data_IF_011599881013
#
_entry.id   IF_011599881013
#
_cell.length_a   1.000
_cell.length_b   1.000
_cell.length_c   1.000
_cell.angle_alpha   90.00
_cell.angle_beta   90.00
_cell.angle_gamma   90.00
#
_symmetry.space_group_name_H-M   'P 1'
#
loop_
_entity.id
_entity.type
_entity.pdbx_description
1 polymer ?
#
# COMPACT_ATOMS: atom_id res chain seq x y z
N UNK A 1 -29.05 5.33 -9.54
CA UNK A 1 -29.38 3.61 -9.93
C UNK A 1 -27.54 3.44 -10.24
N UNK A 2 -27.20 3.73 -10.90
CA UNK A 2 -26.03 3.41 -11.07
C UNK A 2 -24.71 2.76 -9.83
N UNK A 3 -24.64 3.69 -8.88
CA UNK A 3 -23.93 3.42 -7.45
C UNK A 3 -24.52 2.29 -6.90
N UNK A 4 -25.49 1.87 -6.90
CA UNK A 4 -26.13 0.77 -6.28
C UNK A 4 -25.86 -0.59 -6.64
N UNK A 5 -26.10 -0.61 -8.39
CA UNK A 5 -25.16 -1.57 -9.03
C UNK A 5 -24.04 -1.90 -9.32
N UNK A 6 -22.98 -0.82 -9.31
CA UNK A 6 -21.58 -1.18 -8.56
C UNK A 6 -21.17 -1.84 -7.61
N UNK A 7 -22.01 -1.54 -6.35
CA UNK A 7 -22.33 -1.97 -4.91
C UNK A 7 -22.60 -3.01 -5.25
N UNK A 8 -23.61 -3.78 -5.86
CA UNK A 8 -23.66 -5.19 -5.88
C UNK A 8 -23.08 -6.10 -6.82
N UNK A 9 -22.46 -5.45 -7.36
CA UNK A 9 -21.29 -6.47 -8.75
C UNK A 9 -20.57 -6.28 -7.90
N UNK A 10 -19.71 -5.53 -6.85
CA UNK A 10 -18.60 -5.83 -6.23
C UNK A 10 -18.63 -6.78 -4.77
N UNK A 11 -19.92 -7.30 -4.44
CA UNK A 11 -20.06 -7.84 -3.31
C UNK A 11 -20.21 -9.41 -4.04
N UNK A 12 -20.87 -9.37 -5.32
CA UNK A 12 -21.17 -10.89 -5.59
C UNK A 12 -19.71 -11.67 -6.39
N UNK A 13 -18.60 -10.28 -7.19
CA UNK A 13 -17.22 -11.02 -7.04
C UNK A 13 -16.63 -11.57 -5.52
N UNK A 14 -16.68 -11.33 -4.62
CA UNK A 14 -16.07 -11.29 -3.44
C UNK A 14 -16.94 -12.93 -2.79
N UNK A 15 -17.78 -12.60 -2.94
CA UNK A 15 -18.58 -14.55 -2.77
C UNK A 15 -17.63 -15.26 -3.53
N UNK A 16 -17.84 -14.92 -4.89
CA UNK A 16 -17.27 -16.32 -5.54
C UNK A 16 -15.63 -16.71 -5.33
N UNK A 17 -15.04 -15.48 -4.86
CA UNK A 17 -13.56 -16.20 -4.40
C UNK A 17 -13.66 -16.58 -3.33
N UNK A 18 -14.11 -16.39 -1.94
CA UNK A 18 -14.45 -16.91 -0.82
C UNK A 18 -14.90 -18.41 -1.23
N UNK A 19 -15.97 -18.31 -1.83
CA UNK A 19 -16.73 -19.82 -2.19
C UNK A 19 -16.06 -20.88 -2.83
N UNK A 20 -15.08 -20.13 -3.73
CA UNK A 20 -13.89 -21.14 -4.62
C UNK A 20 -12.71 -21.70 -3.67
N UNK A 21 -11.96 -20.79 -2.56
CA UNK A 21 -11.18 -20.68 -1.62
C UNK A 21 -11.51 -22.00 -1.00
N UNK A 22 -13.03 -21.47 -0.15
CA UNK A 22 -13.18 -22.66 0.61
C UNK A 22 -13.67 -24.41 -0.19
N UNK A 23 -14.46 -24.19 -1.37
CA UNK A 23 -14.25 -25.65 -2.00
C UNK A 23 -12.91 -26.23 -1.93
N UNK A 24 -11.81 -25.65 -2.28
CA UNK A 24 -10.27 -26.02 -2.60
C UNK A 24 -9.88 -26.46 -1.42
N UNK A 25 -10.15 -25.92 0.01
CA UNK A 25 -9.83 -26.33 1.05
C UNK A 25 -10.65 -27.45 1.23
N UNK A 26 -11.72 -27.55 1.20
CA UNK A 26 -12.21 -28.93 1.94
C UNK A 26 -12.29 -29.77 0.58
N UNK A 27 -11.63 -29.83 -0.42
CA UNK A 27 -11.28 -30.97 -1.26
C UNK A 27 -9.64 -31.28 -1.05
N UNK A 28 -8.84 -30.62 -0.38
CA UNK A 28 -7.32 -31.05 -0.31
C UNK A 28 -7.46 -31.47 1.46
N UNK A 29 -8.26 -31.13 2.64
CA UNK A 29 -8.81 -31.28 3.42
C UNK A 29 -9.19 -33.15 3.11
N UNK A 30 -10.32 -33.59 2.19
CA UNK A 30 -10.72 -34.71 1.69
C UNK A 30 -9.70 -35.83 1.28
N UNK A 31 -8.92 -34.80 0.60
CA UNK A 31 -8.11 -36.16 0.25
C UNK A 31 -6.76 -36.20 1.03
N UNK A 32 -6.91 -35.44 2.00
CA UNK A 32 -5.34 -35.60 2.96
C UNK A 32 -5.99 -36.74 4.38
N UNK A 33 -6.90 -36.71 4.22
CA UNK A 33 -7.94 -37.92 4.99
C UNK A 33 -8.15 -39.09 4.61
N UNK A 34 -8.10 -39.11 3.32
CA UNK A 34 -7.86 -40.88 2.57
C UNK A 34 -6.49 -41.43 2.49
N UNK A 35 -5.42 -40.36 2.66
CA UNK A 35 -4.26 -41.70 2.51
C UNK A 35 -3.69 -42.32 3.94
N UNK A 36 -3.48 -43.86 4.01
CA UNK A 36 -3.56 -44.75 4.40
C UNK A 36 -2.15 -43.69 5.74
N UNK A 37 -2.10 -44.60 6.56
CA UNK A 37 -0.66 -44.09 7.65
C UNK A 37 0.56 -44.66 7.14
N UNK A 38 1.43 -43.81 6.37
CA UNK A 38 3.06 -44.15 6.23
C UNK A 38 3.64 -43.65 5.90
N UNK A 39 5.30 -43.90 5.24
CA UNK A 39 6.31 -42.63 5.26
C UNK A 39 6.34 -41.46 4.32
N UNK A 40 5.42 -41.99 3.16
CA UNK A 40 4.95 -41.26 1.89
C UNK A 40 3.96 -39.96 2.70
N UNK A 41 3.35 -40.52 3.52
CA UNK A 41 2.35 -39.38 4.37
C UNK A 41 3.01 -38.47 4.36
N UNK A 42 3.85 -38.17 5.48
CA UNK A 42 4.64 -36.74 5.87
C UNK A 42 4.60 -36.30 4.30
N UNK A 43 5.39 -36.67 3.48
CA UNK A 43 5.27 -35.52 1.94
C UNK A 43 4.31 -34.80 1.76
N UNK A 44 3.45 -36.02 1.22
CA UNK A 44 2.28 -35.52 0.80
C UNK A 44 1.14 -34.92 1.98
N UNK A 45 1.32 -34.87 3.13
CA UNK A 45 0.64 -33.51 4.09
C UNK A 45 1.47 -32.73 3.93
N UNK A 46 2.68 -32.22 4.03
CA UNK A 46 3.83 -31.05 3.87
C UNK A 46 3.55 -30.33 2.51
N UNK A 47 3.13 -31.03 1.61
CA UNK A 47 2.66 -30.61 0.14
C UNK A 47 1.16 -29.83 -0.01
N UNK A 48 0.24 -30.72 0.87
CA UNK A 48 -1.02 -30.10 1.14
C UNK A 48 -0.97 -28.97 1.93
N UNK A 49 -0.28 -29.18 2.97
CA UNK A 49 -0.05 -28.18 4.18
C UNK A 49 0.71 -26.37 2.94
N UNK A 50 1.45 -26.53 2.45
CA UNK A 50 2.15 -25.56 1.53
C UNK A 50 1.13 -25.40 0.51
N UNK A 51 0.38 -26.19 -0.09
CA UNK A 51 -0.50 -25.67 -0.91
C UNK A 51 -1.60 -24.73 -0.49
N UNK A 52 -2.23 -25.16 0.65
CA UNK A 52 -3.11 -24.82 1.57
C UNK A 52 -2.68 -23.19 2.22
N UNK A 53 -1.63 -23.35 2.68
CA UNK A 53 -0.70 -21.83 2.90
C UNK A 53 -0.80 -20.50 1.18
N UNK A 54 -0.17 -21.74 0.77
CA UNK A 54 0.21 -20.84 -1.17
C UNK A 54 -1.38 -20.03 -0.84
N UNK A 55 -2.37 -20.95 -0.99
CA UNK A 55 -4.24 -20.76 -1.49
C UNK A 55 -4.47 -19.76 -0.51
N UNK A 56 -4.43 -19.53 0.63
CA UNK A 56 -4.48 -18.41 1.87
C UNK A 56 -3.99 -17.32 1.83
N UNK A 57 -2.57 -17.34 0.95
CA UNK A 57 -1.95 -16.13 0.83
C UNK A 57 -2.39 -15.66 -0.34
N UNK A 58 -2.26 -16.24 -1.61
CA UNK A 58 -2.63 -16.15 -2.80
C UNK A 58 -4.06 -14.78 -2.72
N UNK A 59 -5.44 -15.66 -2.41
CA UNK A 59 -6.67 -14.59 -2.19
C UNK A 59 -6.21 -12.82 -1.47
N UNK A 60 -5.57 -12.79 -0.52
CA UNK A 60 -5.74 -11.22 -0.02
C UNK A 60 -4.43 -10.67 -1.01
N UNK A 61 -3.96 -11.29 -1.71
CA UNK A 61 -2.52 -10.55 -2.47
C UNK A 61 -3.46 -10.03 -3.79
N UNK A 62 -4.23 -11.24 -4.37
CA UNK A 62 -4.80 -10.30 -5.45
C UNK A 62 -6.64 -9.56 -5.26
N UNK A 63 -6.96 -10.01 -3.84
CA UNK A 63 -7.27 -8.74 -3.51
C UNK A 63 -7.65 -7.24 -3.37
N UNK A 64 -5.84 -7.26 -3.08
CA UNK A 64 -4.90 -6.17 -3.00
C UNK A 64 -4.67 -5.29 -4.05
N UNK A 65 -4.51 -6.60 -5.03
CA UNK A 65 -3.85 -6.18 -6.56
C UNK A 65 -5.26 -5.88 -7.22
N UNK A 66 -6.60 -6.17 -6.84
CA UNK A 66 -8.10 -5.88 -7.39
C UNK A 66 -8.30 -4.42 -6.96
N UNK A 67 -7.56 -4.43 -5.68
CA UNK A 67 -7.95 -3.31 -5.03
C UNK A 67 -6.99 -1.57 -5.40
N UNK A 68 -5.81 -1.97 -5.62
CA UNK A 68 -4.73 -1.31 -6.36
C UNK A 68 -5.54 -0.49 -7.63
N UNK A 69 -5.69 -1.64 -9.06
CA UNK A 69 -6.07 -1.48 -9.81
C UNK A 69 -7.72 -0.70 -9.95
N UNK A 70 -8.29 -1.12 -9.17
CA UNK A 70 -9.65 -0.24 -9.10
C UNK A 70 -9.63 1.18 -8.59
N UNK A 71 -8.53 1.47 -8.00
CA UNK A 71 -8.10 2.57 -7.05
C UNK A 71 -7.45 3.19 -8.44
N UNK A 72 -6.91 2.96 -9.26
CA UNK A 72 -5.97 3.87 -10.84
C UNK A 72 -7.07 4.12 -11.43
N UNK A 73 -7.72 3.99 -11.52
CA UNK A 73 -9.45 3.48 -12.87
C UNK A 73 -10.34 4.36 -12.07
N UNK A 74 -10.09 4.38 -11.28
CA UNK A 74 -10.99 5.82 -10.21
C UNK A 74 -10.46 7.10 -10.83
N UNK A 75 -8.69 6.88 -9.97
CA UNK A 75 -8.30 8.28 -10.06
C UNK A 75 -8.54 8.85 -11.75
N UNK A 76 -8.48 7.93 -13.01
CA UNK A 76 -8.65 8.24 -14.35
C UNK A 76 -9.62 8.85 -14.74
N UNK A 77 -10.53 9.51 -13.84
CA UNK A 77 -11.86 9.80 -14.29
C UNK A 77 -12.30 10.65 -13.19
N UNK A 78 -11.80 11.02 -12.16
CA UNK A 78 -12.54 11.78 -10.96
C UNK A 78 -11.92 12.82 -11.27
N UNK A 79 -12.94 14.09 -10.82
CA UNK A 79 -12.50 15.47 -10.85
C UNK A 79 -10.64 16.23 -9.97
N UNK A 80 -9.68 16.91 -10.73
CA UNK A 80 -8.95 17.20 -9.92
C UNK A 80 -8.79 17.76 -8.46
N UNK A 81 -10.08 18.12 -8.01
CA UNK A 81 -10.59 18.76 -6.92
C UNK A 81 -11.02 17.96 -5.91
N UNK A 82 -11.12 16.24 -6.11
CA UNK A 82 -11.42 15.96 -4.84
C UNK A 82 -10.10 15.15 -4.00
N UNK A 83 -9.81 15.45 -2.57
CA UNK A 83 -8.39 15.14 -2.31
C UNK A 83 -8.52 13.30 -2.59
N UNK A 84 -8.11 12.88 -2.67
CA UNK A 84 -7.79 11.40 -2.93
C UNK A 84 -7.15 10.94 -1.37
N UNK A 85 -7.90 10.35 -0.68
CA UNK A 85 -7.64 9.96 0.53
C UNK A 85 -6.34 8.48 0.27
N UNK A 86 -5.25 8.95 -0.16
CA UNK A 86 -4.19 8.27 -0.27
C UNK A 86 -4.16 7.53 0.69
N UNK A 87 -4.47 5.96 0.59
CA UNK A 87 -4.39 4.83 1.65
C UNK A 87 -2.68 5.39 2.07
N UNK A 88 -2.49 5.86 3.36
CA UNK A 88 -1.12 6.33 3.98
C UNK A 88 -0.51 4.96 4.54
N UNK A 89 -1.70 3.86 4.52
CA UNK A 89 -0.67 2.75 5.16
C UNK A 89 -0.48 1.51 4.42
N UNK A 90 -0.62 1.96 3.15
CA UNK A 90 -0.28 0.43 2.39
C UNK A 90 0.94 -0.03 2.36
N UNK A 91 1.94 0.85 2.21
CA UNK A 91 3.55 0.21 2.01
C UNK A 91 3.52 -0.39 3.88
N UNK A 92 3.50 0.13 4.92
CA UNK A 92 3.29 -0.71 6.58
C UNK A 92 2.36 -2.00 6.53
N UNK A 93 1.55 -2.03 5.72
CA UNK A 93 0.05 -3.67 5.81
C UNK A 93 1.20 -4.56 5.10
N UNK A 94 1.62 -4.24 3.80
CA UNK A 94 2.62 -4.75 2.81
C UNK A 94 3.39 -5.34 3.44
N UNK A 95 4.52 -4.10 4.42
CA UNK A 95 5.73 -4.76 5.14
C UNK A 95 5.08 -5.46 6.31
N UNK A 96 4.17 -5.61 6.97
CA UNK A 96 3.98 -5.97 8.37
C UNK A 96 3.12 -7.85 7.99
N UNK A 97 2.40 -7.44 6.75
CA UNK A 97 1.83 -8.81 6.30
C UNK A 97 3.41 -9.65 5.82
N UNK A 98 4.00 -8.95 5.49
CA UNK A 98 5.99 -9.68 4.73
C UNK A 98 5.93 -10.50 6.02
N UNK A 99 6.49 -9.69 6.97
CA UNK A 99 7.17 -10.42 8.39
C UNK A 99 6.11 -11.29 8.87
N UNK A 100 4.95 -10.99 9.01
CA UNK A 100 4.18 -11.90 9.74
C UNK A 100 4.60 -13.48 8.79
N UNK A 101 4.30 -13.25 7.44
CA UNK A 101 5.08 -14.72 6.45
C UNK A 101 6.41 -15.25 7.04
N UNK A 102 7.09 -14.56 6.98
CA UNK A 102 8.72 -14.59 7.42
C UNK A 102 8.37 -15.36 8.97
N UNK A 103 7.82 -15.04 10.08
CA UNK A 103 7.97 -15.20 11.21
C UNK A 103 7.29 -16.45 11.57
N UNK A 104 5.93 -16.73 11.00
CA UNK A 104 4.92 -17.73 10.98
C UNK A 104 5.10 -18.96 11.52
N UNK A 105 6.35 -19.44 10.13
CA UNK A 105 6.96 -20.60 11.00
C UNK A 105 7.11 -21.16 12.06
N UNK A 106 8.35 -19.88 12.18
CA UNK A 106 8.34 -20.57 13.44
C UNK A 106 8.07 -20.70 14.49
N UNK A 107 6.90 -19.43 14.82
CA UNK A 107 6.17 -19.49 15.95
C UNK A 107 5.06 -21.04 15.99
N UNK A 108 5.00 -21.04 14.94
CA UNK A 108 4.45 -22.98 14.33
C UNK A 108 4.80 -23.69 14.96
N UNK A 109 6.20 -23.81 14.50
CA UNK A 109 7.22 -24.81 14.72
C UNK A 109 7.37 -24.47 16.43
N UNK A 110 7.84 -23.75 17.13
CA UNK A 110 7.91 -23.61 18.77
C UNK A 110 6.08 -24.16 19.34
N UNK A 111 5.49 -23.31 18.63
CA UNK A 111 3.91 -23.70 19.73
C UNK A 111 3.76 -25.69 19.46
N UNK A 112 3.71 -26.45 17.95
CA UNK A 112 3.90 -27.80 18.44
C UNK A 112 4.67 -28.50 18.57
N UNK A 113 5.80 -27.98 18.84
CA UNK A 113 7.03 -28.63 19.26
C UNK A 113 7.23 -29.53 21.05
N UNK A 114 6.68 -30.29 21.86
CA UNK A 114 6.41 -30.67 22.99
C UNK A 114 8.04 -30.27 24.02
N UNK A 115 7.73 -29.99 24.68
CA UNK A 115 8.80 -29.69 25.99
C UNK A 115 10.11 -30.49 25.75
N UNK A 116 10.76 -30.26 25.72
CA UNK A 116 12.24 -31.32 25.27
C UNK A 116 12.62 -31.61 24.37
N UNK A 117 11.90 -31.38 23.46
CA UNK A 117 12.14 -31.64 22.28
C UNK A 117 12.77 -30.47 21.29
N UNK A 118 13.92 -30.55 20.20
CA UNK A 118 14.06 -29.77 19.50
C UNK A 118 13.53 -29.69 17.97
N UNK A 119 12.88 -28.47 18.34
CA UNK A 119 11.99 -27.88 16.74
C UNK A 119 12.71 -27.86 15.49
N UNK A 120 14.17 -28.31 15.70
CA UNK A 120 14.86 -28.03 14.54
C UNK A 120 15.19 -29.45 14.27
N UNK A 121 15.04 -30.69 14.45
CA UNK A 121 15.75 -32.09 14.84
C UNK A 121 14.71 -32.48 13.33
N UNK A 122 15.12 -33.10 12.38
CA UNK A 122 14.33 -33.80 11.49
C UNK A 122 14.46 -35.35 11.93
N UNK A 123 15.39 -36.23 12.85
CA UNK A 123 15.47 -37.10 13.65
C UNK A 123 14.44 -37.58 14.47
N UNK A 124 13.61 -37.05 14.84
CA UNK A 124 12.56 -37.09 15.94
C UNK A 124 11.43 -36.92 15.44
N UNK A 125 10.33 -38.19 15.70
CA UNK A 125 9.14 -38.23 15.27
C UNK A 125 8.21 -37.43 16.18
N UNK A 126 8.99 -36.24 16.58
CA UNK A 126 8.07 -35.44 17.95
C UNK A 126 8.67 -34.30 17.62
N UNK A 127 9.62 -34.09 16.92
CA UNK A 127 9.96 -32.76 16.34
C UNK A 127 9.36 -31.68 15.22
N UNK A 128 9.28 -30.68 15.57
CA UNK A 128 8.74 -29.94 14.48
C UNK A 128 10.01 -29.86 13.10
N UNK A 129 10.55 -30.53 12.70
CA UNK A 129 11.60 -30.59 11.85
C UNK A 129 11.22 -30.14 10.43
N UNK A 130 9.86 -30.20 10.02
CA UNK A 130 9.17 -30.10 8.80
C UNK A 130 9.15 -27.88 8.82
N UNK A 131 9.48 -27.61 9.91
CA UNK A 131 9.08 -26.21 10.20
C UNK A 131 10.66 -25.97 9.70
N UNK A 132 11.46 -26.55 9.56
CA UNK A 132 13.22 -25.91 9.09
C UNK A 132 12.56 -25.31 7.27
N UNK A 133 12.02 -26.56 6.70
CA UNK A 133 11.70 -26.29 5.29
C UNK A 133 10.52 -24.94 5.12
N UNK A 134 9.77 -24.77 5.82
CA UNK A 134 8.88 -24.16 5.69
C UNK A 134 9.39 -22.56 6.26
N UNK A 135 10.51 -22.45 6.86
CA UNK A 135 11.31 -21.07 6.92
C UNK A 135 11.97 -20.89 5.76
N UNK A 136 12.66 -22.31 5.50
CA UNK A 136 13.60 -21.82 4.11
C UNK A 136 12.73 -21.21 2.89
N UNK A 137 11.08 -21.64 3.06
CA UNK A 137 10.58 -21.31 2.17
C UNK A 137 9.94 -19.38 2.18
N UNK A 138 9.09 -19.49 3.27
CA UNK A 138 8.84 -18.37 3.65
C UNK A 138 9.85 -17.64 4.30
N UNK A 139 10.93 -17.64 4.62
CA UNK A 139 11.97 -16.71 4.66
C UNK A 139 12.04 -15.46 3.63
N UNK A 140 12.71 -16.00 2.35
CA UNK A 140 12.81 -15.27 0.96
C UNK A 140 11.61 -14.59 0.78
N UNK A 141 10.81 -15.27 0.59
CA UNK A 141 9.28 -15.04 0.26
C UNK A 141 8.72 -14.24 1.31
N UNK A 142 8.58 -13.96 1.87
CA UNK A 142 8.28 -13.40 3.37
C UNK A 142 8.93 -11.67 3.09
N UNK A 143 10.58 -12.19 3.00
CA UNK A 143 11.85 -10.94 3.15
C UNK A 143 11.22 -10.07 2.06
N UNK A 144 10.95 -10.79 0.49
CA UNK A 144 10.99 -9.96 -0.40
C UNK A 144 9.59 -8.98 -0.23
N UNK A 145 8.82 -9.76 0.27
CA UNK A 145 7.53 -8.75 0.55
C UNK A 145 7.53 -7.97 1.90
N UNK A 146 8.38 -8.00 2.57
CA UNK A 146 8.45 -7.06 4.11
C UNK A 146 9.21 -5.72 3.04
N UNK A 147 10.66 -6.36 2.55
CA UNK A 147 11.22 -4.86 1.47
C UNK A 147 10.29 -4.18 0.62
N UNK A 148 9.44 -4.81 -0.31
CA UNK A 148 8.84 -4.13 -1.05
C UNK A 148 7.80 -3.00 -0.42
N UNK A 149 7.41 -3.88 0.40
CA UNK A 149 6.29 -2.54 1.56
C UNK A 149 7.03 -1.57 2.08
N UNK A 150 8.30 -1.94 2.84
CA UNK A 150 9.08 -1.17 2.88
C UNK A 150 9.33 0.59 1.80
N UNK A 151 9.70 0.09 0.76
CA UNK A 151 10.47 0.42 -0.52
C UNK A 151 9.21 1.33 -1.06
N UNK A 152 8.00 0.39 -1.03
CA UNK A 152 6.84 1.60 -1.31
C UNK A 152 6.15 2.44 -0.19
N UNK A 153 6.49 2.01 1.41
CA UNK A 153 6.35 2.98 2.05
C UNK A 153 7.36 4.40 2.65
N UNK A 154 8.72 4.27 2.18
CA UNK A 154 9.64 5.16 1.69
C UNK A 154 9.00 6.14 0.50
N UNK A 155 9.17 5.30 -0.79
CA UNK A 155 8.88 6.14 -2.24
C UNK A 155 7.53 7.14 -1.41
N UNK A 156 6.66 6.77 -0.90
CA UNK A 156 5.80 7.41 -0.75
C UNK A 156 5.79 8.46 0.31
N UNK A 157 6.38 8.41 1.57
CA UNK A 157 7.04 9.25 2.25
C UNK A 157 8.11 10.66 1.84
N UNK A 158 8.86 10.00 0.51
CA UNK A 158 9.32 11.08 0.19
C UNK A 158 8.58 12.01 -1.08
N UNK A 159 7.51 11.59 -1.31
CA UNK A 159 6.43 12.51 -2.20
C UNK A 159 6.43 13.81 -1.56
N UNK A 160 7.08 14.96 -1.55
CA UNK A 160 6.38 16.24 -1.40
C UNK A 160 4.79 15.95 -1.00
N UNK A 161 4.11 16.25 0.10
CA UNK A 161 2.64 16.94 0.43
C UNK A 161 2.92 17.85 -1.06
N UNK A 162 1.89 17.44 -2.03
CA UNK A 162 1.27 18.34 -2.62
C UNK A 162 1.41 19.46 -2.03
N UNK A 163 1.61 20.76 -2.19
CA UNK A 163 2.08 21.76 -1.23
C UNK A 163 0.45 22.69 -1.12
N UNK A 164 -0.16 22.09 -0.05
CA UNK A 164 -1.17 22.89 0.42
C UNK A 164 -0.64 24.21 -0.09
N UNK A 165 -1.89 24.94 -0.80
CA UNK A 165 -1.46 26.25 -1.56
C UNK A 165 -0.76 27.11 -0.26
N UNK A 166 0.50 26.97 0.23
CA UNK A 166 1.04 28.17 1.10
C UNK A 166 0.52 29.13 1.11
N UNK A 167 -0.80 29.82 1.58
CA UNK A 167 -1.31 30.54 1.56
C UNK A 167 -0.30 31.11 1.41
N UNK A 168 0.17 32.31 -0.02
CA UNK A 168 1.34 33.11 -0.87
C UNK A 168 1.00 34.37 0.49
N UNK A 169 2.51 34.80 1.80
CA UNK A 169 1.84 35.94 2.45
C UNK A 169 2.05 36.99 1.51
N UNK A 170 1.02 38.01 1.88
CA UNK A 170 0.53 39.29 1.07
C UNK A 170 1.52 39.98 0.58
N UNK A 171 2.35 40.00 -0.79
CA UNK A 171 2.92 40.15 -1.23
C UNK A 171 3.10 40.09 -3.24
N UNK A 172 3.90 40.85 -4.15
CA UNK A 172 4.03 41.48 -4.98
C UNK A 172 4.90 39.29 -5.78
N UNK A 173 3.91 39.39 -6.63
CA UNK A 173 4.52 37.53 -7.24
C UNK A 173 4.25 37.73 -8.97
N UNK A 174 5.15 37.31 -9.46
CA UNK A 174 4.88 36.97 -11.13
C UNK A 174 3.83 36.19 -11.76
N UNK A 175 3.19 36.84 -12.23
CA UNK A 175 2.10 36.55 -12.93
C UNK A 175 2.28 35.28 -14.15
N UNK A 176 1.82 34.08 -13.75
CA UNK A 176 2.33 32.93 -14.70
C UNK A 176 1.34 33.14 -16.11
N UNK A 177 0.68 33.94 -16.13
CA UNK A 177 -0.48 34.25 -17.24
C UNK A 177 0.38 34.97 -18.31
N UNK A 178 1.52 35.80 -17.93
CA UNK A 178 2.06 37.08 -18.51
C UNK A 178 3.54 37.03 -18.12
N UNK A 179 4.39 36.81 -19.02
CA UNK A 179 5.57 36.66 -18.88
C UNK A 179 6.19 38.07 -18.36
N UNK A 180 6.22 38.37 -17.62
CA UNK A 180 7.06 40.22 -17.40
C UNK A 180 6.26 40.88 -16.41
N UNK A 181 4.99 40.37 -15.99
CA UNK A 181 3.73 41.06 -15.08
C UNK A 181 4.17 40.42 -13.90
N UNK A 182 3.93 41.65 -12.68
CA UNK A 182 3.36 41.21 -11.42
C UNK A 182 1.95 40.96 -11.25
N UNK A 183 1.46 40.54 -10.04
CA UNK A 183 0.27 40.69 -9.54
C UNK A 183 0.74 40.93 -7.87
N UNK A 184 -0.02 41.77 -7.08
CA UNK A 184 -0.07 41.55 -5.82
C UNK A 184 -1.30 40.68 -5.21
N UNK A 185 -0.86 39.67 -4.50
CA UNK A 185 -1.60 38.67 -3.87
C UNK A 185 -2.16 39.09 -2.45
N UNK A 186 -3.11 39.38 -1.83
CA UNK A 186 -3.36 39.98 -0.21
C UNK A 186 -3.64 39.03 0.67
N UNK A 187 -3.88 37.65 0.48
CA UNK A 187 -3.80 36.45 1.14
C UNK A 187 -5.04 36.07 1.03
N UNK A 188 -6.36 36.43 0.03
CA UNK A 188 -7.67 36.31 -0.50
C UNK A 188 -7.83 36.22 -1.91
N UNK A 189 -7.48 37.26 -2.15
CA UNK A 189 -7.53 37.26 -4.01
C UNK A 189 -6.19 37.83 -4.61
N UNK A 190 -5.97 37.75 -5.93
CA UNK A 190 -5.40 38.30 -7.22
C UNK A 190 -5.59 39.39 -6.84
N UNK A 191 -5.06 40.80 -6.55
CA UNK A 191 -5.07 42.28 -6.97
C UNK A 191 -5.23 42.55 -8.60
N UNK A 192 -5.32 43.48 -8.90
CA UNK A 192 -5.56 43.98 -11.01
C UNK A 192 -3.65 43.77 -11.08
N UNK A 193 -4.25 43.59 -12.59
CA UNK A 193 -2.53 43.53 -13.34
C UNK A 193 -2.04 45.14 -13.06
N UNK A 194 -1.00 45.60 -12.20
CA UNK A 194 0.01 46.35 -12.61
C UNK A 194 0.71 46.36 -13.75
N UNK A 195 0.60 47.42 -14.82
CA UNK A 195 1.60 47.50 -16.26
C UNK A 195 3.15 47.65 -15.12
N UNK A 196 4.12 46.59 -15.33
CA UNK A 196 5.04 46.69 -15.20
C UNK A 196 6.14 47.66 -15.77
N UNK A 197 5.62 49.27 -16.09
CA UNK A 197 6.18 50.40 -16.37
C UNK A 197 7.62 50.57 -15.32
N UNK A 198 8.16 50.00 -15.24
CA UNK A 198 9.22 49.57 -14.26
C UNK A 198 10.62 49.59 -15.36
N UNK A 199 11.06 51.16 -15.97
CA UNK A 199 12.20 51.21 -16.81
C UNK A 199 13.20 50.33 -15.77
N UNK A 200 14.49 49.86 -16.71
CA UNK A 200 14.63 48.54 -15.98
C UNK A 200 16.40 48.85 -15.92
N UNK A 201 16.15 49.99 -14.91
CA UNK A 201 17.46 49.92 -14.11
C UNK A 201 17.05 50.85 -12.88
N UNK A 202 16.92 49.21 -11.50
CA UNK A 202 17.45 49.92 -10.38
C UNK A 202 17.79 48.67 -9.80
N UNK A 203 19.40 48.59 -9.70
CA UNK A 203 20.21 47.17 -9.12
C UNK A 203 20.24 47.41 -7.41
N UNK A 204 19.23 47.94 -6.74
CA UNK A 204 19.02 48.28 -5.23
C UNK A 204 18.51 46.89 -5.12
N UNK A 205 19.17 46.63 -3.44
CA UNK A 205 18.49 45.74 -2.48
C UNK A 205 16.72 46.17 -2.05
N UNK A 206 15.87 45.01 -2.63
CA UNK A 206 15.12 44.63 -2.77
C UNK A 206 14.35 44.80 -1.48
N UNK A 207 13.77 46.48 -0.37
CA UNK A 207 13.00 46.63 0.27
C UNK A 207 11.69 46.04 0.95
N UNK A 208 11.89 45.03 1.50
CA UNK A 208 10.73 44.24 1.75
C UNK A 208 9.52 44.86 2.41
N UNK A 209 9.36 45.69 2.74
CA UNK A 209 8.21 46.40 2.74
C UNK A 209 7.46 47.45 2.20
N UNK A 210 7.08 47.03 0.98
CA UNK A 210 6.42 48.04 0.40
C UNK A 210 4.47 48.22 0.70
N UNK A 211 4.23 49.43 1.06
CA UNK A 211 2.86 49.30 1.74
C UNK A 211 2.39 48.79 0.36
N UNK A 212 0.72 47.99 1.25
CA UNK A 212 -0.30 47.64 0.06
C UNK A 212 -0.90 48.95 -0.85
N UNK A 213 -0.89 48.68 -1.67
CA UNK A 213 -1.87 49.72 -2.67
C UNK A 213 -2.96 50.59 -2.39
N UNK A 214 -3.31 52.04 -2.56
CA UNK A 214 -4.66 52.23 -2.38
C UNK A 214 -5.75 51.41 -2.69
N UNK A 215 -6.72 51.07 -2.10
CA UNK A 215 -7.63 50.42 -2.31
C UNK A 215 -8.94 51.41 -3.29
N UNK A 216 -9.07 51.82 -4.42
CA UNK A 216 -10.49 52.48 -5.10
C UNK A 216 -11.60 51.93 -4.12
N UNK A 217 -12.32 53.73 -3.47
CA UNK A 217 -13.35 53.55 -2.92
C UNK A 217 -14.25 53.58 -4.35
#
# INVERSE_FOLDING_TARGET
MKTLVRRLYARRHRGRALAATAIILAALAHTAAALPPGPVSGIVYSLTYLATALCLLAAPIVGLINIAKANTARNAGEDPAQPHTSNKYLGRIISAAGILVMIAPVLIAVATTPPGHNMFSEGDSQSGGSAIWLVLLTFPLGGAAALTGAIIGIIRRSRPSPDLPRVSPPGWYEDASSAGRQRWWDGAAWGPLMPMDIPATSTGPVSTAVAPPPRAE
#
